data_IF_050935972726
#
_entry.id   IF_050935972726
#
_cell.length_a   1.000
_cell.length_b   1.000
_cell.length_c   1.000
_cell.angle_alpha   90.00
_cell.angle_beta   90.00
_cell.angle_gamma   90.00
#
_symmetry.space_group_name_H-M   'P 1'
#
loop_
_entity.id
_entity.type
_entity.pdbx_description
1 polymer ?
#
# COMPACT_ATOMS: atom_id res chain seq x y z
N UNK A 1 -1.64 -2.65 -0.22
CA UNK A 1 -1.97 -3.57 0.41
C UNK A 1 -1.43 -4.96 0.30
N UNK A 2 -2.17 -5.37 -1.27
CA UNK A 2 -1.59 -7.00 -1.23
C UNK A 2 0.25 -7.39 -1.34
N UNK A 3 1.04 -6.26 -1.99
CA UNK A 3 2.17 -6.31 -1.28
C UNK A 3 2.35 -6.71 0.09
N UNK A 4 1.87 -6.16 1.22
CA UNK A 4 1.98 -6.12 2.28
C UNK A 4 1.76 -7.58 2.91
N UNK A 5 0.50 -8.42 2.46
CA UNK A 5 -0.01 -9.02 2.85
C UNK A 5 0.61 -10.18 2.43
N UNK A 6 0.85 -9.83 1.12
CA UNK A 6 1.80 -11.42 0.57
C UNK A 6 3.35 -11.71 0.94
N UNK A 7 3.73 -10.47 1.45
CA UNK A 7 5.43 -10.30 1.89
C UNK A 7 5.85 -9.86 3.60
N UNK A 8 4.38 -9.71 4.29
CA UNK A 8 4.76 -9.42 5.83
C UNK A 8 5.12 -8.19 5.73
N UNK A 9 5.55 -7.13 5.03
CA UNK A 9 6.11 -5.94 5.26
C UNK A 9 5.15 -5.07 5.46
N UNK A 10 5.13 -4.52 6.51
CA UNK A 10 4.47 -2.93 7.40
C UNK A 10 4.15 -2.08 6.46
N UNK A 11 3.11 -1.85 7.39
CA UNK A 11 2.61 -0.29 6.66
C UNK A 11 3.01 0.84 7.57
N UNK A 12 2.19 1.89 6.87
CA UNK A 12 2.61 3.06 7.42
C UNK A 12 1.44 3.27 7.83
N UNK A 13 1.82 4.15 9.83
CA UNK A 13 0.76 4.19 10.33
C UNK A 13 -0.43 5.09 10.16
N UNK A 14 0.30 6.46 9.54
CA UNK A 14 -0.52 7.50 8.91
C UNK A 14 -1.24 7.21 7.26
N UNK A 15 -1.02 6.03 6.70
CA UNK A 15 -1.23 5.74 5.23
C UNK A 15 0.33 5.90 4.32
N UNK A 16 -0.09 5.66 3.14
CA UNK A 16 1.40 6.31 2.30
C UNK A 16 1.48 7.25 2.41
N UNK A 17 3.21 7.51 2.07
CA UNK A 17 3.05 9.53 2.24
C UNK A 17 3.59 9.93 0.63
N UNK A 18 3.90 8.83 -0.64
CA UNK A 18 3.88 9.86 -1.61
C UNK A 18 5.12 10.26 -1.87
N UNK A 19 6.85 9.92 -1.16
CA UNK A 19 7.45 10.85 -1.09
C UNK A 19 8.20 11.16 -2.77
N UNK A 20 8.33 12.10 -3.26
CA UNK A 20 8.54 12.37 -4.68
C UNK A 20 9.96 12.25 -4.96
N UNK A 21 10.54 11.24 -6.05
CA UNK A 21 11.84 11.42 -5.99
C UNK A 21 11.84 10.22 -7.98
N UNK A 22 12.82 10.38 -8.21
CA UNK A 22 13.55 9.91 -9.25
C UNK A 22 13.41 8.23 -8.87
N UNK A 23 14.35 7.26 -10.05
CA UNK A 23 14.71 6.04 -9.35
C UNK A 23 15.91 5.97 -8.27
N UNK A 24 16.95 7.10 -8.39
CA UNK A 24 18.47 7.73 -8.45
C UNK A 24 18.05 8.01 -6.70
N UNK A 25 16.87 8.72 -6.62
CA UNK A 25 16.48 8.94 -4.76
C UNK A 25 16.02 8.00 -4.23
N UNK A 26 15.43 6.77 -4.69
CA UNK A 26 14.52 5.96 -4.06
C UNK A 26 15.47 4.90 -2.92
N UNK A 27 16.92 4.86 -3.32
CA UNK A 27 17.82 4.12 -2.02
C UNK A 27 17.86 5.01 -0.57
N UNK A 28 17.93 6.37 -0.78
CA UNK A 28 18.10 7.82 0.07
C UNK A 28 16.28 7.83 0.54
N UNK A 29 15.66 7.90 -0.65
CA UNK A 29 13.99 8.21 0.70
C UNK A 29 13.47 7.39 1.47
N UNK A 30 14.00 6.19 0.90
CA UNK A 30 13.06 4.40 1.38
C UNK A 30 13.60 3.57 2.33
N UNK A 31 14.46 4.85 3.14
CA UNK A 31 15.06 4.44 4.70
C UNK A 31 14.43 5.03 5.53
N UNK A 32 14.75 4.34 6.61
CA UNK A 32 14.14 4.94 8.13
C UNK A 32 14.14 6.03 8.67
N UNK A 33 13.45 6.77 9.20
CA UNK A 33 13.95 8.38 9.38
C UNK A 33 15.09 8.57 9.80
N UNK A 34 15.15 7.12 11.53
CA UNK A 34 17.06 7.37 11.58
C UNK A 34 17.99 6.88 10.91
N UNK A 35 17.77 7.06 9.39
CA UNK A 35 18.90 6.85 8.50
C UNK A 35 18.75 8.28 7.75
N UNK A 36 17.71 9.15 7.92
CA UNK A 36 16.98 9.99 7.27
C UNK A 36 16.99 10.30 5.68
N UNK A 37 15.95 8.47 5.99
CA UNK A 37 14.96 8.90 5.02
C UNK A 37 13.41 8.98 5.48
N UNK A 38 12.27 8.67 4.76
CA UNK A 38 10.97 8.80 5.35
C UNK A 38 10.23 7.83 5.89
N UNK A 39 10.78 6.60 6.13
CA UNK A 39 9.66 5.50 6.48
C UNK A 39 9.64 5.52 8.45
N UNK A 40 8.73 5.44 8.63
CA UNK A 40 8.59 5.08 10.13
C UNK A 40 9.52 3.93 10.77
N UNK A 41 10.07 2.93 9.98
CA UNK A 41 11.16 2.07 10.50
C UNK A 41 11.13 0.76 9.15
N UNK A 42 12.33 -0.09 9.17
CA UNK A 42 12.41 -1.02 8.11
C UNK A 42 11.59 -1.65 7.96
N UNK A 43 11.32 -2.35 7.09
CA UNK A 43 10.61 -3.41 6.15
C UNK A 43 9.31 -2.94 5.94
N UNK A 44 8.87 -1.86 5.04
CA UNK A 44 7.89 -1.51 5.08
C UNK A 44 7.18 -1.17 3.29
N UNK A 45 6.15 -1.30 3.32
CA UNK A 45 5.45 -1.10 1.93
C UNK A 45 5.63 1.17 1.67
N UNK A 46 5.97 1.17 0.16
CA UNK A 46 5.65 3.16 0.28
C UNK A 46 5.67 3.33 -1.36
N UNK A 47 4.83 4.38 -2.04
CA UNK A 47 4.95 4.79 -2.94
C UNK A 47 5.88 6.20 -3.52
N UNK A 48 6.25 5.46 -4.27
CA UNK A 48 7.06 7.06 -4.83
C UNK A 48 6.01 7.95 -5.85
N UNK A 49 6.12 9.04 -5.83
CA UNK A 49 5.28 10.36 -6.70
C UNK A 49 5.99 10.51 -7.82
N UNK A 50 5.86 10.49 -9.01
CA UNK A 50 6.35 10.55 -10.34
C UNK A 50 6.36 12.02 -10.54
N UNK A 51 5.56 12.83 -9.91
CA UNK A 51 5.66 14.36 -9.84
C UNK A 51 6.27 14.99 -8.35
N UNK A 52 6.72 15.99 -8.93
CA UNK A 52 7.04 16.77 -7.54
C UNK A 52 6.06 17.44 -6.95
N UNK A 53 6.69 18.09 -6.05
CA UNK A 53 5.44 19.02 -5.37
C UNK A 53 4.40 19.83 -6.04
N UNK A 54 5.37 20.58 -7.05
CA UNK A 54 4.40 21.50 -7.61
C UNK A 54 3.64 20.52 -9.05
N UNK A 55 3.76 19.60 -8.91
CA UNK A 55 3.19 18.92 -10.22
C UNK A 55 3.95 19.00 -11.03
N UNK A 56 4.72 18.88 -11.10
CA UNK A 56 6.16 18.83 -12.02
C UNK A 56 6.32 17.66 -12.67
N UNK A 57 6.52 16.64 -13.61
CA UNK A 57 7.56 15.55 -14.21
C UNK A 57 8.13 15.52 -13.54
N UNK A 58 8.91 14.49 -12.99
CA UNK A 58 10.15 13.73 -13.07
C UNK A 58 10.86 12.94 -14.02
N UNK A 59 11.78 13.32 -14.08
CA UNK A 59 13.19 12.49 -15.28
C UNK A 59 12.99 11.00 -14.97
N UNK A 60 13.02 10.01 -15.55
CA UNK A 60 13.40 8.81 -15.46
C UNK A 60 12.77 8.39 -14.39
N UNK A 61 11.50 8.69 -14.42
CA UNK A 61 10.62 8.22 -13.31
C UNK A 61 9.63 6.61 -13.21
N UNK A 62 9.54 5.89 -12.30
CA UNK A 62 9.35 4.47 -12.21
C UNK A 62 7.38 4.39 -11.84
N UNK A 63 6.99 5.23 -12.49
CA UNK A 63 5.47 5.21 -12.47
C UNK A 63 4.68 3.71 -13.23
N UNK A 64 5.19 3.27 -13.89
CA UNK A 64 5.06 2.21 -14.68
C UNK A 64 5.67 0.70 -14.17
N UNK A 65 6.36 0.89 -12.71
CA UNK A 65 7.29 -0.18 -12.17
C UNK A 65 6.93 -0.66 -10.63
N UNK A 66 8.06 -1.19 -10.53
CA UNK A 66 7.77 -2.07 -9.14
C UNK A 66 9.38 -1.97 -8.65
N UNK A 67 9.69 -1.51 -7.67
CA UNK A 67 11.03 -1.60 -6.51
C UNK A 67 10.87 -2.17 -5.59
N UNK A 68 12.43 -2.75 -5.01
CA UNK A 68 12.51 -3.20 -3.91
C UNK A 68 14.00 -2.26 -3.40
N UNK A 69 13.90 -1.77 -2.02
CA UNK A 69 15.04 -1.18 -1.66
C UNK A 69 15.80 -2.16 -0.36
N UNK A 70 16.65 -2.31 -0.28
CA UNK A 70 17.45 -3.50 0.24
C UNK A 70 18.62 -2.58 1.36
N UNK A 71 19.03 -3.32 2.59
CA UNK A 71 20.08 -2.48 3.00
C UNK A 71 21.25 -3.47 3.17
N UNK A 72 22.30 -3.02 3.34
CA UNK A 72 23.96 -4.10 3.21
C UNK A 72 23.74 -3.68 4.79
N UNK A 73 23.37 -5.07 5.40
CA UNK A 73 23.72 -5.44 6.81
C UNK A 73 24.83 -5.38 7.44
N UNK A 74 26.19 -5.50 6.26
CA UNK A 74 27.31 -5.57 6.47
C UNK A 74 27.56 -4.63 5.90
N UNK A 75 29.32 -4.28 6.44
CA UNK A 75 30.35 -3.20 5.80
C UNK A 75 31.08 -4.26 4.36
N UNK A 76 31.00 -5.63 4.29
CA UNK A 76 31.06 -6.48 3.52
C UNK A 76 29.78 -6.32 2.69
N UNK A 77 29.15 -6.33 2.70
CA UNK A 77 27.57 -6.09 1.65
C UNK A 77 27.98 -4.52 0.56
N UNK A 78 28.09 -3.48 1.69
CA UNK A 78 28.36 -2.22 1.35
C UNK A 78 29.52 -1.95 0.45
N UNK A 79 30.66 -2.92 0.57
CA UNK A 79 31.81 -2.73 -0.04
C UNK A 79 31.48 -3.63 -1.67
N UNK A 80 30.67 -4.53 -1.08
CA UNK A 80 30.57 -5.15 -2.59
C UNK A 80 29.49 -4.09 -3.29
N UNK A 81 28.61 -3.16 -2.98
CA UNK A 81 27.71 -2.27 -3.69
C UNK A 81 28.56 -1.29 -4.12
N UNK A 82 29.64 -0.65 -3.47
CA UNK A 82 30.67 0.37 -4.59
C UNK A 82 31.30 -0.59 -5.14
N UNK A 83 32.12 -1.49 -4.87
CA UNK A 83 32.77 -2.38 -5.70
C UNK A 83 32.41 -2.91 -7.46
N UNK A 84 30.93 -3.30 -7.05
CA UNK A 84 30.07 -3.20 -8.63
C UNK A 84 29.31 -1.82 -8.92
N UNK A 85 29.86 -0.94 -8.71
CA UNK A 85 29.02 0.34 -8.73
C UNK A 85 27.93 0.61 -8.62
N UNK A 86 26.97 -0.22 -7.93
CA UNK A 86 25.77 0.17 -7.51
C UNK A 86 25.11 1.10 -7.05
N UNK A 87 24.14 1.88 -7.83
CA UNK A 87 23.95 3.07 -7.17
C UNK A 87 23.14 2.91 -6.02
N UNK A 88 23.72 3.63 -4.84
CA UNK A 88 23.30 3.77 -3.31
C UNK A 88 22.73 5.06 -2.75
N UNK A 89 22.53 4.99 -1.38
CA UNK A 89 22.52 6.16 -1.09
C UNK A 89 24.03 6.68 -0.65
N UNK A 90 23.49 7.66 -0.28
CA UNK A 90 24.73 8.70 0.27
C UNK A 90 25.74 7.89 1.16
N UNK A 91 25.35 6.82 2.16
CA UNK A 91 25.85 5.98 3.21
C UNK A 91 26.58 4.54 2.13
N UNK A 92 26.34 4.62 1.15
CA UNK A 92 26.18 3.00 0.47
C UNK A 92 26.00 1.93 0.87
N UNK A 93 24.43 2.32 2.18
CA UNK A 93 23.87 1.14 2.47
C UNK A 93 22.83 1.04 1.79
N UNK A 94 21.95 1.50 1.52
CA UNK A 94 20.83 1.55 0.97
C UNK A 94 20.89 0.69 -0.88
N UNK A 95 20.02 0.09 -1.34
CA UNK A 95 20.42 -0.18 -2.67
C UNK A 95 19.16 -0.60 -3.27
N UNK A 96 18.50 -0.11 -4.35
CA UNK A 96 17.37 -0.54 -5.03
C UNK A 96 17.18 -1.24 -6.52
N UNK A 97 16.28 -2.13 -6.15
CA UNK A 97 16.25 -2.88 -7.77
C UNK A 97 14.84 -2.85 -8.13
N UNK A 98 14.72 -2.54 -9.21
CA UNK A 98 13.16 -2.45 -10.31
C UNK A 98 13.15 -2.44 -11.11
N UNK A 99 11.98 -3.12 -11.22
CA UNK A 99 11.26 -3.86 -12.83
C UNK A 99 10.70 -2.38 -13.12
N UNK A 100 10.94 -1.94 -14.39
CA UNK A 100 10.51 -0.52 -14.76
C UNK A 100 9.26 -0.46 -15.51
N UNK A 101 8.60 -1.80 -15.98
CA UNK A 101 7.66 -1.88 -16.19
C UNK A 101 6.93 -3.49 -16.08
N UNK A 102 5.30 -3.14 -15.95
CA UNK A 102 4.96 -4.53 -15.44
C UNK A 102 3.71 -4.08 -16.52
N UNK A 103 3.12 -5.54 -17.17
CA UNK A 103 2.11 -5.13 -18.67
C UNK A 103 1.06 -5.61 -17.74
N UNK A 104 1.07 -5.47 -16.48
CA UNK A 104 -1.02 -6.04 -16.26
C UNK A 104 -1.26 -7.18 -16.79
N UNK A 105 -2.42 -6.99 -17.64
CA UNK A 105 -3.76 -8.04 -18.41
C UNK A 105 -2.37 -9.07 -19.43
N UNK A 106 -1.11 -7.98 -19.77
CA UNK A 106 -0.59 -9.20 -20.85
C UNK A 106 0.44 -10.17 -19.98
N UNK A 107 0.84 -9.89 -18.62
CA UNK A 107 1.11 -11.16 -17.69
C UNK A 107 0.59 -11.66 -17.26
N UNK A 108 -1.19 -12.19 -17.27
CA UNK A 108 -1.37 -13.06 -16.58
C UNK A 108 -1.07 -14.31 -17.39
N UNK A 109 -1.09 -14.60 -18.66
CA UNK A 109 -0.57 -15.65 -19.08
C UNK A 109 0.28 -16.43 -17.87
N UNK A 110 1.07 -15.84 -18.05
CA UNK A 110 2.53 -16.56 -17.09
C UNK A 110 2.14 -16.90 -15.70
N UNK A 111 0.72 -15.86 -14.99
CA UNK A 111 0.20 -17.06 -14.06
C UNK A 111 -0.75 -18.18 -14.17
N UNK A 112 -1.24 -18.50 -14.91
CA UNK A 112 -1.70 -19.44 -15.36
C UNK A 112 -1.31 -20.49 -15.71
N UNK A 113 -0.11 -20.25 -16.55
CA UNK A 113 1.09 -21.28 -16.82
C UNK A 113 1.73 -21.50 -15.73
N UNK A 114 2.07 -20.89 -14.71
CA UNK A 114 2.76 -21.38 -13.82
C UNK A 114 1.66 -22.25 -12.54
N UNK A 115 0.09 -21.97 -12.73
CA UNK A 115 -0.74 -22.65 -11.78
C UNK A 115 -0.68 -24.28 -12.77
N UNK A 116 -1.11 -23.93 -13.93
CA UNK A 116 -1.71 -25.11 -14.89
C UNK A 116 0.31 -26.21 -15.13
N UNK A 117 1.39 -26.01 -14.72
CA UNK A 117 2.06 -26.54 -14.92
C UNK A 117 3.09 -26.89 -13.95
N UNK A 118 3.06 -26.10 -12.92
CA UNK A 118 4.03 -25.81 -11.70
C UNK A 118 3.14 -26.16 -10.59
N UNK A 119 2.02 -25.75 -10.60
CA UNK A 119 1.08 -25.96 -9.57
C UNK A 119 1.17 -24.72 -8.19
N UNK A 120 2.18 -23.80 -8.99
CA UNK A 120 2.59 -22.75 -7.82
C UNK A 120 1.97 -21.02 -8.45
N UNK A 121 1.44 -20.55 -7.12
CA UNK A 121 0.81 -18.98 -7.21
C UNK A 121 2.09 -18.44 -7.88
N UNK A 122 1.83 -17.14 -8.42
CA UNK A 122 2.41 -16.18 -8.75
C UNK A 122 2.93 -15.29 -7.43
N UNK A 123 1.78 -14.92 -7.26
CA UNK A 123 1.59 -14.40 -5.58
C UNK A 123 0.20 -15.21 -4.54
N UNK A 124 0.24 -14.56 -3.52
CA UNK A 124 -0.77 -15.38 -2.80
C UNK A 124 -0.96 -14.34 -1.42
N UNK A 125 -1.51 -13.92 -0.78
CA UNK A 125 -1.81 -13.66 0.45
C UNK A 125 -1.69 -14.51 1.53
N UNK A 126 0.18 -13.81 2.21
CA UNK A 126 0.46 -15.19 3.68
C UNK A 126 -0.30 -14.67 4.89
N UNK A 127 -0.87 -13.27 4.74
CA UNK A 127 -1.68 -12.89 6.40
C UNK A 127 -2.21 -11.75 5.67
N UNK A 128 -3.38 -11.11 6.97
CA UNK A 128 -3.79 -10.12 6.90
C UNK A 128 -3.14 -8.70 7.83
N UNK A 129 -2.31 -8.39 7.22
CA UNK A 129 -0.98 -6.92 7.83
C UNK A 129 -1.64 -5.64 7.61
N UNK A 130 -2.51 -5.64 6.41
CA UNK A 130 -2.69 -4.35 5.89
C UNK A 130 -3.79 -4.01 5.13
N UNK A 131 -4.52 -3.10 5.63
CA UNK A 131 -5.89 -3.20 4.73
C UNK A 131 -6.25 -1.62 4.23
N UNK A 132 -7.33 -1.56 3.31
CA UNK A 132 -7.39 -0.17 2.60
C UNK A 132 -8.76 0.10 3.36
N UNK A 133 -9.13 1.47 3.92
CA UNK A 133 -10.00 1.86 4.16
C UNK A 133 -10.42 3.03 3.79
N UNK A 134 -11.75 3.36 3.40
CA UNK A 134 -12.46 4.09 2.68
C UNK A 134 -12.22 5.26 3.58
N UNK A 135 -12.05 6.49 3.08
CA UNK A 135 -11.63 8.12 3.56
C UNK A 135 -12.00 9.19 2.74
N UNK A 136 -12.96 9.84 3.31
CA UNK A 136 -13.77 11.00 2.69
C UNK A 136 -12.47 12.13 1.76
N UNK A 137 -13.30 12.23 0.26
CA UNK A 137 -12.36 13.18 -0.46
C UNK A 137 -12.77 15.01 -0.05
N UNK A 138 -14.15 14.63 0.84
CA UNK A 138 -14.76 16.06 1.09
C UNK A 138 -15.98 15.86 2.10
N UNK A 139 -16.35 16.61 2.78
CA UNK A 139 -17.69 16.82 3.68
C UNK A 139 -18.68 16.78 3.12
N UNK A 140 -18.88 14.76 4.00
CA UNK A 140 -20.05 13.74 3.59
C UNK A 140 -21.10 14.24 4.98
N UNK A 141 -22.29 14.26 4.64
CA UNK A 141 -23.66 14.21 5.04
C UNK A 141 -24.36 13.59 4.79
N UNK A 142 -25.31 13.18 6.05
CA UNK A 142 -26.21 12.08 6.68
C UNK A 142 -27.53 12.24 5.26
N UNK A 143 -27.42 11.18 4.52
CA UNK A 143 -28.36 11.00 3.15
C UNK A 143 -27.01 10.79 2.06
N UNK A 144 -26.11 11.11 2.17
CA UNK A 144 -24.88 11.22 0.89
C UNK A 144 -24.93 9.84 0.41
N UNK A 145 -24.65 9.33 -0.88
CA UNK A 145 -24.47 8.16 -1.38
C UNK A 145 -22.85 8.41 -1.76
N UNK A 146 -22.21 6.67 -1.27
CA UNK A 146 -20.18 6.81 -1.10
C UNK A 146 -20.99 6.19 -3.18
N UNK A 147 -19.82 6.64 -3.80
CA UNK A 147 -19.63 6.59 -5.07
C UNK A 147 -18.33 5.45 -5.23
N UNK A 148 -17.90 4.66 -3.99
CA UNK A 148 -16.54 3.93 -3.92
C UNK A 148 -15.50 3.90 -4.71
N UNK A 149 -14.79 3.35 -4.93
CA UNK A 149 -13.34 3.64 -5.47
C UNK A 149 -13.49 4.20 -7.01
N UNK A 150 -12.01 5.13 -7.15
CA UNK A 150 -12.60 5.98 -8.50
C UNK A 150 -13.26 7.38 -8.58
N UNK A 151 -14.36 7.26 -7.86
CA UNK A 151 -15.23 8.10 -7.60
C UNK A 151 -14.65 9.54 -6.39
N UNK A 152 -15.95 10.72 -6.42
CA UNK A 152 -15.98 12.23 -5.48
C UNK A 152 -15.78 11.96 -4.51
N UNK A 153 -16.34 10.69 -3.81
CA UNK A 153 -16.90 10.77 -2.33
C UNK A 153 -15.56 9.88 -1.53
N UNK A 154 -14.89 9.31 -1.85
CA UNK A 154 -14.04 8.22 -1.44
C UNK A 154 -12.89 8.09 -2.00
N UNK A 155 -11.54 7.82 -1.09
CA UNK A 155 -10.47 7.04 -1.87
C UNK A 155 -10.32 5.98 -0.82
N UNK A 156 -9.33 5.33 -1.16
CA UNK A 156 -8.75 4.32 -0.23
C UNK A 156 -7.47 4.48 0.57
N UNK A 157 -7.14 4.71 1.93
CA UNK A 157 -6.02 4.94 2.69
C UNK A 157 -5.79 3.56 3.06
N UNK A 158 -4.36 3.49 3.06
CA UNK A 158 -3.60 2.06 3.69
C UNK A 158 -3.54 2.11 5.03
N UNK A 159 -3.82 1.45 6.01
CA UNK A 159 -3.85 1.27 7.10
C UNK A 159 -3.02 -0.03 7.68
N UNK A 160 -2.79 -0.18 8.97
CA UNK A 160 -2.39 -1.71 9.50
C UNK A 160 -3.58 -2.29 9.54
N UNK A 161 -3.92 -3.18 9.49
CA UNK A 161 -5.19 -4.32 9.49
C UNK A 161 -5.79 -4.11 10.70
N UNK A 162 -4.88 -4.24 12.19
CA UNK A 162 -5.44 -4.18 13.38
C UNK A 162 -6.13 -2.52 13.80
N UNK A 163 -5.06 -1.86 13.00
CA UNK A 163 -5.56 -0.51 13.11
C UNK A 163 -7.02 -0.26 12.87
N UNK A 164 -7.11 -0.76 11.96
CA UNK A 164 -8.52 -0.57 10.90
C UNK A 164 -9.52 -1.61 11.35
N UNK A 165 -9.05 -2.29 11.94
CA UNK A 165 -10.48 -3.29 13.34
C UNK A 165 -10.97 -2.47 14.31
N UNK A 166 -9.73 -2.14 15.03
CA UNK A 166 -10.00 -1.20 16.33
C UNK A 166 -10.90 0.05 16.01
N UNK A 167 -10.72 0.20 14.93
CA UNK A 167 -11.50 1.86 13.97
C UNK A 167 -13.09 1.39 14.33
N UNK A 168 -13.31 0.39 13.39
CA UNK A 168 -14.65 -0.74 12.88
C UNK A 168 -14.59 -0.10 11.26
N UNK A 169 -13.24 0.07 10.97
CA UNK A 169 -12.85 1.24 9.81
C UNK A 169 -14.01 0.12 8.36
N UNK A 170 -14.43 0.91 7.32
CA UNK A 170 -15.27 0.45 6.10
C UNK A 170 -13.84 0.57 4.96
N UNK A 171 -14.01 -1.00 4.94
CA UNK A 171 -13.08 -1.02 3.59
C UNK A 171 -13.72 -0.45 2.23
N UNK A 172 -12.52 0.24 1.44
CA UNK A 172 -13.25 0.69 0.76
C UNK A 172 -13.71 -0.51 -0.40
N UNK A 173 -13.15 -1.30 -0.73
CA UNK A 173 -14.30 -2.50 -1.68
C UNK A 173 -15.27 -2.60 -1.37
N UNK A 174 -16.23 -2.18 -0.30
CA UNK A 174 -17.72 -2.20 0.42
C UNK A 174 -17.85 -1.01 0.73
N UNK A 175 -17.23 0.05 -0.09
CA UNK A 175 -18.01 1.52 0.12
C UNK A 175 -18.70 1.92 -1.15
N UNK A 176 -18.93 1.33 -2.01
CA UNK A 176 -19.91 1.21 -3.29
C UNK A 176 -21.65 1.52 -3.35
N UNK A 177 -22.10 2.29 -3.69
CA UNK A 177 -23.68 2.43 -3.44
C UNK A 177 -23.93 2.34 -1.66
N UNK A 178 -23.31 3.01 -0.83
CA UNK A 178 -23.51 2.65 0.24
C UNK A 178 -23.76 4.21 1.04
N UNK A 179 -25.42 4.40 1.28
CA UNK A 179 -25.63 5.37 2.39
C UNK A 179 -24.67 5.81 3.93
N UNK A 180 -24.18 7.30 3.78
CA UNK A 180 -24.03 7.79 4.76
C UNK A 180 -25.12 8.32 5.94
N UNK A 181 -24.55 7.49 7.31
CA UNK A 181 -25.62 7.97 8.67
C UNK A 181 -25.27 9.41 9.52
N UNK A 182 -23.96 9.23 9.45
CA UNK A 182 -23.58 10.43 10.29
C UNK A 182 -22.22 11.39 9.24
N UNK A 183 -22.58 13.06 9.72
CA UNK A 183 -21.43 13.42 9.22
C UNK A 183 -19.90 12.94 9.63
N UNK A 184 -19.32 13.10 8.34
CA UNK A 184 -17.69 12.33 7.84
C UNK A 184 -17.30 13.82 7.18
N UNK A 185 -15.85 13.88 8.53
CA UNK A 185 -15.22 15.73 7.48
C UNK A 185 -14.36 14.83 6.69
N UNK A 186 -13.99 15.48 5.54
CA UNK A 186 -12.91 15.07 4.81
C UNK A 186 -11.45 14.74 5.20
N UNK A 187 -11.01 13.75 4.99
CA UNK A 187 -9.50 13.42 4.74
C UNK A 187 -9.97 12.06 6.14
N UNK A 188 -11.04 12.56 6.86
CA UNK A 188 -11.78 11.23 8.13
C UNK A 188 -11.76 9.56 7.54
N UNK A 189 -11.23 8.43 7.72
CA UNK A 189 -11.68 7.61 7.74
C UNK A 189 -13.08 7.14 8.27
N UNK A 190 -13.74 6.73 7.18
CA UNK A 190 -15.10 5.99 7.43
C UNK A 190 -14.68 4.41 8.15
N UNK A 191 -15.97 4.43 9.01
CA UNK A 191 -16.42 3.55 10.03
C UNK A 191 -17.87 2.34 9.51
N UNK A 192 -18.06 1.59 9.66
CA UNK A 192 -18.98 0.51 9.82
C UNK A 192 -19.93 1.55 10.63
N UNK A 193 -20.61 2.80 11.58
CA UNK A 193 -21.03 3.12 11.96
C UNK A 193 -21.38 4.30 11.50
N UNK A 194 -20.87 4.43 10.43
CA UNK A 194 -20.99 6.05 9.93
C UNK A 194 -21.89 5.60 8.55
N UNK A 195 -22.40 4.43 8.03
CA UNK A 195 -22.87 3.84 6.89
C UNK A 195 -23.37 2.78 7.08
N UNK A 196 -25.37 2.83 6.16
CA UNK A 196 -25.95 1.91 6.23
C UNK A 196 -25.49 0.44 4.98
N UNK A 197 -24.83 -0.08 5.66
CA UNK A 197 -24.48 -1.51 5.64
C UNK A 197 -25.39 -2.79 4.74
N UNK A 198 -25.38 -3.14 4.12
CA UNK A 198 -25.92 -4.76 4.10
C UNK A 198 -25.00 -5.47 4.18
N UNK A 199 -25.86 -6.31 5.44
CA UNK A 199 -25.38 -7.14 6.15
C UNK A 199 -25.15 -8.40 5.37
N UNK A 200 -26.72 -8.46 4.43
CA UNK A 200 -26.37 -9.99 4.19
C UNK A 200 -25.82 -10.21 3.03
N UNK A 201 -24.43 -9.40 2.26
CA UNK A 201 -23.94 -9.82 1.28
C UNK A 201 -22.91 -10.75 1.87
N UNK A 202 -22.63 -11.71 0.52
CA UNK A 202 -21.34 -12.98 1.23
C UNK A 202 -19.97 -11.47 1.12
N UNK A 203 -20.00 -10.29 0.58
CA UNK A 203 -18.56 -10.12 0.44
C UNK A 203 -18.79 -9.17 2.06
N UNK A 204 -20.19 -8.76 2.80
CA UNK A 204 -19.79 -8.53 4.18
C UNK A 204 -19.81 -9.67 4.90
N UNK A 205 -20.30 -10.91 5.05
CA UNK A 205 -20.02 -11.77 5.47
C UNK A 205 -18.50 -12.62 5.86
N UNK A 206 -17.68 -11.84 4.41
CA UNK A 206 -16.82 -12.90 4.06
C UNK A 206 -15.31 -11.76 4.95
N UNK A 207 -16.08 -10.77 4.98
CA UNK A 207 -15.52 -9.67 6.14
C UNK A 207 -15.69 -9.44 6.93
N UNK A 208 -16.44 -9.65 7.84
CA UNK A 208 -16.46 -10.30 8.78
C UNK A 208 -15.93 -11.37 9.21
N UNK A 209 -15.81 -12.87 8.58
CA UNK A 209 -15.03 -13.56 9.27
C UNK A 209 -13.43 -12.92 8.72
N UNK A 210 -13.55 -12.86 8.00
CA UNK A 210 -11.69 -12.23 7.90
C UNK A 210 -11.10 -11.31 9.57
N UNK A 211 -12.32 -10.78 9.78
CA UNK A 211 -11.77 -9.90 11.12
C UNK A 211 -12.16 -10.44 12.26
N UNK A 212 -12.59 -11.99 12.31
CA UNK A 212 -12.68 -12.75 13.66
C UNK A 212 -11.09 -13.94 13.58
N UNK A 213 -10.84 -13.97 12.27
CA UNK A 213 -9.42 -14.88 11.88
C UNK A 213 -8.18 -13.61 12.34
N UNK A 214 -8.65 -12.39 12.25
CA UNK A 214 -7.29 -11.81 12.64
C UNK A 214 -6.57 -11.75 14.02
N UNK A 215 -6.00 -12.48 14.58
CA UNK A 215 -5.14 -12.75 15.64
C UNK A 215 -4.25 -11.27 15.97
N UNK A 216 -4.66 -10.55 17.33
CA UNK A 216 -3.77 -9.81 18.12
C UNK A 216 -2.23 -9.52 17.54
N UNK A 217 -2.25 -8.61 17.44
CA UNK A 217 -0.36 -8.64 17.48
C UNK A 217 0.11 -8.84 18.37
N UNK A 218 1.20 -9.71 18.52
CA UNK A 218 1.90 -10.49 19.97
C UNK A 218 2.80 -9.19 19.99
#
# INVERSE_FOLDING_TARGET
>A
TAVANATGLAVPTGGLQYPSGSIADIPRLTRPRSAGGVLEKKGMVEVISSLRPDGTPIDYDIRMGVWVTVEAETDYIRHCFEEYNAHTDDSGRYFTLYKRWHLIGLEVGLSVASVALRREATGVAQGWHADVVATAKRDLKPGDVLDGEGGTTVWGKLQPASRSVAMGGLPLGLAHDVKVLRPVTKGQCLSWDDVAMDTRTRAWQLRQQMQQLLTPAD
#
